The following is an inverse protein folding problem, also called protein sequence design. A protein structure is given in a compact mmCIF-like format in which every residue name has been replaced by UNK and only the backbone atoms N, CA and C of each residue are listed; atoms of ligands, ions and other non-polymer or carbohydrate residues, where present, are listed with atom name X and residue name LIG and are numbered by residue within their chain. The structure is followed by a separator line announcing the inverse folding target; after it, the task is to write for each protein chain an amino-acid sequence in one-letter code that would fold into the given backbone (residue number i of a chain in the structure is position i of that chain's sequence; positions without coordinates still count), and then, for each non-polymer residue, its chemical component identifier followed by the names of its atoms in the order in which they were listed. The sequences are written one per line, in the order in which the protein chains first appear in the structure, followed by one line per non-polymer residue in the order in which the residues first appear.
data_IF_740864571136
#
_entry.id   IF_740864571136
#
_cell.length_a   1.000
_cell.length_b   1.000
_cell.length_c   1.000
_cell.angle_alpha   90.00
_cell.angle_beta   90.00
_cell.angle_gamma   90.00
#
_symmetry.space_group_name_H-M   'P 1'
#
loop_
_entity.id
_entity.type
_entity.pdbx_description
1 polymer ?
#
# COMPACT_ATOMS: atom_id res chain seq x y z
N UNK A 1 36.16 38.38 36.20
CA UNK A 1 35.97 37.37 35.15
C UNK A 1 35.54 36.10 35.68
N UNK A 2 34.52 35.54 35.76
CA UNK A 2 34.16 33.94 36.65
C UNK A 2 32.88 33.84 34.66
N UNK A 3 33.47 32.90 34.28
CA UNK A 3 32.89 32.40 33.22
C UNK A 3 31.90 31.12 33.65
N UNK A 4 30.62 31.27 33.87
CA UNK A 4 29.55 30.78 34.35
C UNK A 4 29.10 29.41 32.83
N UNK A 5 29.98 28.65 32.59
CA UNK A 5 28.73 27.69 31.46
C UNK A 5 27.54 26.79 31.93
N UNK A 6 26.50 27.64 31.04
CA UNK A 6 25.14 26.97 31.07
C UNK A 6 25.03 25.33 30.23
N UNK A 7 24.62 24.75 31.26
CA UNK A 7 24.70 23.38 30.60
C UNK A 7 23.29 23.46 29.75
N UNK A 8 22.09 23.33 28.96
CA UNK A 8 20.67 23.08 29.24
C UNK A 8 20.41 21.91 28.83
N UNK A 9 19.69 21.37 29.75
CA UNK A 9 19.12 20.32 29.65
C UNK A 9 18.23 19.77 28.61
N UNK A 10 18.01 19.71 27.63
CA UNK A 10 16.70 19.06 27.16
C UNK A 10 16.18 17.46 27.94
N UNK A 11 15.14 18.33 28.56
CA UNK A 11 14.32 17.75 29.64
C UNK A 11 13.15 16.55 28.02
N UNK A 12 13.22 15.91 27.36
CA UNK A 12 12.49 15.27 26.62
C UNK A 12 11.80 14.21 27.15
N UNK A 13 10.34 14.86 27.49
CA UNK A 13 9.28 13.71 27.57
C UNK A 13 7.94 14.03 26.35
N UNK A 14 8.66 13.42 25.01
CA UNK A 14 8.11 13.33 24.12
C UNK A 14 7.01 12.12 24.37
N UNK A 15 5.80 11.95 23.78
CA UNK A 15 4.56 11.31 23.47
C UNK A 15 5.82 10.06 23.08
N UNK A 16 5.44 9.02 23.02
CA UNK A 16 5.87 7.69 22.42
C UNK A 16 5.38 7.89 21.05
N UNK A 17 5.74 8.42 20.20
CA UNK A 17 5.09 8.38 18.53
C UNK A 17 4.50 6.93 18.48
N UNK A 18 3.31 6.67 17.94
CA UNK A 18 3.23 5.36 17.46
C UNK A 18 3.86 4.66 16.34
N UNK A 19 4.68 5.41 15.48
CA UNK A 19 4.97 4.94 14.19
C UNK A 19 5.05 5.23 13.06
N UNK A 20 5.04 4.61 11.46
CA UNK A 20 4.67 4.97 10.69
C UNK A 20 3.35 3.86 10.49
N UNK A 21 2.54 4.85 10.21
CA UNK A 21 1.32 3.53 10.20
C UNK A 21 0.52 4.41 8.19
N UNK A 22 -0.19 3.72 7.62
CA UNK A 22 -1.15 3.37 6.89
C UNK A 22 -2.00 2.58 7.03
N UNK A 23 -3.37 2.93 7.21
CA UNK A 23 -4.64 2.70 6.97
C UNK A 23 -5.90 3.18 6.11
N UNK A 24 -6.88 2.27 5.86
CA UNK A 24 -7.80 2.69 4.73
C UNK A 24 -8.16 1.79 3.90
N UNK A 25 -9.58 2.10 3.32
CA UNK A 25 -9.83 1.02 1.89
C UNK A 25 -10.03 2.55 0.66
N UNK A 26 -9.37 2.16 -0.31
CA UNK A 26 -10.19 3.25 -1.56
C UNK A 26 -9.91 2.52 -2.41
N UNK A 27 -10.66 2.97 -3.94
CA UNK A 27 -10.89 2.22 -5.06
C UNK A 27 -10.58 3.13 -5.97
N UNK A 28 -11.26 2.55 -7.22
CA UNK A 28 -12.10 3.43 -7.98
C UNK A 28 -12.02 2.16 -9.58
N UNK A 29 -11.90 3.00 -10.94
CA UNK A 29 -11.80 2.59 -12.08
C UNK A 29 -10.38 2.27 -12.54
N UNK A 30 -9.91 1.67 -12.93
CA UNK A 30 -8.79 1.61 -14.08
C UNK A 30 -8.29 2.21 -14.97
N UNK A 31 -7.27 3.52 -15.15
CA UNK A 31 -7.42 4.37 -16.52
C UNK A 31 -7.22 3.93 -17.63
N UNK A 32 -6.74 4.39 -19.09
CA UNK A 32 -6.57 4.10 -19.95
C UNK A 32 -5.02 3.49 -19.98
N UNK A 33 -4.11 3.71 -19.31
CA UNK A 33 -3.10 3.41 -18.82
C UNK A 33 -2.37 1.86 -18.15
N UNK A 34 -4.01 1.27 -17.83
CA UNK A 34 -4.37 -0.21 -17.62
C UNK A 34 -4.26 -0.89 -18.94
N UNK A 35 -4.79 -0.34 -19.92
CA UNK A 35 -4.35 -1.17 -21.16
C UNK A 35 -5.74 -1.95 -21.73
N UNK A 36 -6.17 -3.27 -21.80
CA UNK A 36 -7.68 -3.84 -21.56
C UNK A 36 -8.25 -4.15 -20.24
N UNK A 37 -8.23 -3.63 -19.27
CA UNK A 37 -8.40 -3.35 -18.00
C UNK A 37 -8.70 -1.77 -17.84
N UNK A 38 -8.99 -1.46 -18.53
CA UNK A 38 -9.41 0.10 -18.70
C UNK A 38 -10.79 0.33 -17.91
N UNK A 39 -11.13 1.06 -17.44
CA UNK A 39 -12.83 0.86 -16.87
C UNK A 39 -12.68 -0.59 -15.94
N UNK A 40 -12.21 -1.26 -15.68
CA UNK A 40 -12.35 -2.64 -13.82
C UNK A 40 -12.09 -1.63 -12.82
N UNK A 41 -13.77 -2.12 -12.42
CA UNK A 41 -13.44 -1.64 -10.67
C UNK A 41 -11.98 -2.25 -9.95
N UNK A 42 -11.34 -1.89 -9.29
CA UNK A 42 -10.37 -1.85 -8.06
C UNK A 42 -10.56 -1.41 -6.85
N UNK A 43 -10.02 -2.31 -5.59
CA UNK A 43 -10.48 -1.59 -4.65
C UNK A 43 -9.40 -2.29 -3.56
N UNK A 44 -8.56 -1.58 -2.89
CA UNK A 44 -7.68 -2.11 -2.10
C UNK A 44 -7.91 -1.83 -0.32
N UNK A 45 -7.87 -2.50 0.54
CA UNK A 45 -7.85 -2.26 1.94
C UNK A 45 -6.33 -2.61 2.55
N UNK A 46 -5.77 -1.61 3.33
CA UNK A 46 -4.27 -1.40 3.91
C UNK A 46 -4.00 -1.33 4.92
N UNK A 47 -3.65 -2.44 6.20
CA UNK A 47 -3.95 -1.74 7.10
C UNK A 47 -2.49 -2.31 7.52
N UNK A 48 -1.37 -1.39 7.95
CA UNK A 48 0.20 -1.28 8.56
C UNK A 48 0.42 -0.24 9.33
N UNK A 49 1.42 -0.80 10.44
CA UNK A 49 2.30 -0.23 11.06
C UNK A 49 3.86 -0.65 11.65
N UNK A 50 4.38 0.30 12.12
CA UNK A 50 5.59 0.16 12.20
C UNK A 50 6.94 0.21 11.10
N UNK A 51 7.77 0.55 11.19
CA UNK A 51 8.69 0.72 10.84
C UNK A 51 9.65 -0.21 9.48
N UNK A 52 10.59 -0.22 9.28
CA UNK A 52 11.29 -1.56 8.15
C UNK A 52 12.06 -1.93 9.02
N UNK A 53 11.64 -3.11 9.21
CA UNK A 53 11.86 -4.54 10.28
C UNK A 53 11.47 -4.40 11.52
N UNK A 54 10.27 -3.71 11.58
CA UNK A 54 9.12 -3.99 12.76
C UNK A 54 7.42 -4.21 12.26
N UNK A 55 7.38 -3.78 11.16
CA UNK A 55 6.39 -3.63 10.49
C UNK A 55 5.14 -4.64 10.69
N UNK A 56 3.98 -4.09 10.85
CA UNK A 56 2.91 -5.45 10.71
C UNK A 56 1.89 -5.16 10.38
N UNK A 57 0.61 -5.99 9.24
CA UNK A 57 -0.17 -5.37 8.63
C UNK A 57 -0.62 -7.01 8.20
N UNK A 58 -1.96 -6.05 7.14
CA UNK A 58 -2.12 -6.52 6.36
C UNK A 58 -3.18 -6.23 5.21
N UNK A 59 -3.54 -6.75 4.16
CA UNK A 59 -4.01 -6.23 2.75
C UNK A 59 -4.67 -7.18 2.24
N UNK A 60 -5.76 -6.37 1.54
CA UNK A 60 -6.81 -7.22 0.67
C UNK A 60 -7.10 -6.12 -0.65
N UNK A 61 -6.82 -6.73 -1.76
CA UNK A 61 -7.36 -6.87 -3.00
C UNK A 61 -8.25 -7.07 -3.55
N UNK A 62 -9.17 -6.73 -4.42
CA UNK A 62 -9.95 -7.04 -5.27
C UNK A 62 -9.71 -5.87 -7.02
N UNK A 63 -10.25 -7.22 -7.90
CA UNK A 63 -10.02 -6.55 -9.34
C UNK A 63 -11.28 -6.97 -9.57
N UNK A 64 -12.23 -6.61 -10.41
CA UNK A 64 -13.55 -6.91 -11.01
C UNK A 64 -13.86 -7.25 -12.44
N UNK A 65 -14.33 -7.26 -13.50
CA UNK A 65 -13.76 -7.22 -14.53
C UNK A 65 -15.34 -6.18 -15.20
N UNK A 66 -15.37 -5.11 -15.74
CA UNK A 66 -15.97 -4.22 -16.21
C UNK A 66 -16.98 -4.18 -15.62
N UNK A 67 -18.67 -3.64 -16.03
CA UNK A 67 -19.51 -3.64 -14.78
C UNK A 67 -20.39 -4.77 -15.21
N UNK A 68 -20.04 -5.80 -15.73
CA UNK A 68 -21.09 -7.05 -16.40
C UNK A 68 -20.61 -8.57 -15.21
N UNK A 69 -20.11 -8.41 -14.33
CA UNK A 69 -19.71 -9.34 -13.66
C UNK A 69 -18.43 -10.39 -14.02
N UNK A 70 -17.56 -10.58 -13.16
CA UNK A 70 -16.31 -11.70 -12.78
C UNK A 70 -15.35 -10.77 -12.38
N UNK A 71 -14.35 -11.83 -11.56
CA UNK A 71 -13.12 -11.49 -10.73
C UNK A 71 -11.95 -11.52 -11.79
N UNK A 72 -11.18 -10.81 -11.81
CA UNK A 72 -9.92 -10.67 -12.62
C UNK A 72 -8.92 -11.35 -11.65
N UNK A 73 -9.01 -10.60 -10.59
CA UNK A 73 -7.72 -11.21 -9.08
C UNK A 73 -8.90 -10.54 -7.10
N UNK A 74 -8.27 -11.59 -6.61
CA UNK A 74 -9.33 -11.24 -5.45
C UNK A 74 -8.08 -12.15 -4.41
N UNK A 75 -7.02 -11.52 -3.49
CA UNK A 75 -6.15 -12.06 -2.83
C UNK A 75 -6.09 -11.03 -1.43
N UNK A 76 -5.66 -11.44 -0.72
CA UNK A 76 -5.44 -11.35 0.62
C UNK A 76 -3.92 -11.55 1.34
N UNK A 77 -3.48 -10.55 2.32
CA UNK A 77 -1.63 -10.78 2.45
C UNK A 77 -1.69 -10.36 3.89
N UNK A 78 -0.10 -10.47 4.02
CA UNK A 78 0.53 -9.57 5.42
C UNK A 78 1.09 -8.68 4.69
N UNK A 79 1.64 -7.39 5.64
CA UNK A 79 2.50 -6.27 5.36
C UNK A 79 4.24 -6.67 5.88
N UNK A 80 4.91 -6.80 5.36
CA UNK A 80 6.51 -7.48 5.62
C UNK A 80 6.91 -5.86 5.67
N UNK A 81 7.11 -4.86 4.86
CA UNK A 81 7.52 -3.89 5.32
C UNK A 81 6.49 -2.38 4.72
N UNK A 82 7.18 -1.67 5.38
CA UNK A 82 6.40 -0.29 5.85
C UNK A 82 7.62 0.99 5.38
N UNK A 83 7.21 1.67 4.71
CA UNK A 83 8.17 3.12 4.80
C UNK A 83 6.80 4.30 4.88
N UNK A 84 7.03 5.29 5.06
CA UNK A 84 6.57 6.16 5.11
C UNK A 84 7.69 7.59 4.96
N UNK A 85 7.27 8.90 4.16
CA UNK A 85 7.39 9.86 3.96
C UNK A 85 6.97 11.13 3.56
N UNK A 86 6.49 11.67 5.03
CA UNK A 86 5.64 12.59 4.75
C UNK A 86 4.42 12.23 4.41
N UNK A 87 3.22 12.61 3.33
CA UNK A 87 2.06 12.11 3.14
C UNK A 87 2.12 10.78 1.82
N UNK A 88 3.03 10.15 1.56
CA UNK A 88 3.45 9.33 0.84
C UNK A 88 4.16 7.96 1.74
N UNK A 89 3.18 6.54 1.29
CA UNK A 89 3.60 5.38 1.97
C UNK A 89 4.10 4.42 1.22
N UNK A 90 5.16 3.78 0.96
CA UNK A 90 5.09 2.38 0.44
C UNK A 90 5.26 1.22 1.37
N UNK A 91 4.47 0.43 1.26
CA UNK A 91 4.21 -1.09 1.59
C UNK A 91 4.23 -2.11 0.94
N UNK A 92 5.17 -3.21 1.15
CA UNK A 92 5.44 -4.33 0.61
C UNK A 92 4.51 -5.56 1.36
N UNK A 93 4.13 -6.16 0.81
CA UNK A 93 3.58 -7.48 1.80
C UNK A 93 3.99 -8.85 0.57
N UNK A 94 3.55 -10.06 1.28
CA UNK A 94 3.39 -11.20 0.57
C UNK A 94 1.61 -11.59 0.82
N UNK A 95 1.54 -12.15 -0.35
CA UNK A 95 -0.05 -12.79 -0.36
C UNK A 95 -0.19 -13.85 0.15
N UNK A 96 -1.03 -14.06 1.39
CA UNK A 96 -0.79 -15.51 2.16
C UNK A 96 -2.24 -16.51 2.07
N UNK A 97 -3.30 -15.91 0.84
CA UNK A 97 -4.55 -16.67 0.11
C UNK A 97 -5.25 -15.79 -1.13
N UNK A 98 -5.59 -16.32 -1.61
CA UNK A 98 -6.00 -15.59 -3.34
C UNK A 98 -5.92 -16.15 -4.58
N UNK A 99 -6.18 -15.46 -5.51
CA UNK A 99 -6.18 -16.48 -6.84
C UNK A 99 -6.01 -15.06 -8.22
N UNK A 100 -5.58 -14.76 -9.26
CA UNK A 100 -5.91 -14.48 -10.56
C UNK A 100 -5.94 -14.93 -11.58
N UNK A 101 -6.90 -14.32 -12.64
CA UNK A 101 -7.57 -14.88 -13.67
C UNK A 101 -6.57 -14.13 -14.77
N UNK A 102 -5.63 -14.12 -14.98
CA UNK A 102 -4.94 -12.82 -15.85
C UNK A 102 -4.39 -14.12 -17.10
N UNK A 103 -4.41 -15.39 -17.33
CA UNK A 103 -4.01 -15.93 -18.70
C UNK A 103 -5.53 -16.68 -18.90
N UNK A 104 -5.72 -17.18 -19.70
CA UNK A 104 -6.54 -18.32 -19.74
C UNK A 104 -6.73 -19.48 -19.11
N UNK A 105 -6.13 -19.43 -17.82
CA UNK A 105 -5.82 -20.67 -16.46
C UNK A 105 -6.91 -19.38 -15.29
N UNK A 106 -8.09 -20.44 -15.31
CA UNK A 106 -8.75 -19.91 -14.31
C UNK A 106 -8.02 -20.09 -12.74
N UNK A 107 -8.66 -19.05 -11.45
CA UNK A 107 -8.16 -19.21 -10.19
C UNK A 107 -7.07 -19.82 -10.28
N UNK A 108 -5.86 -19.03 -11.17
CA UNK A 108 -4.29 -19.49 -10.66
C UNK A 108 -4.01 -18.87 -9.14
N UNK A 109 -3.55 -19.63 -8.45
CA UNK A 109 -3.04 -19.63 -6.93
C UNK A 109 -1.91 -18.03 -7.13
N UNK A 110 -2.21 -17.27 -6.09
CA UNK A 110 -1.10 -15.65 -5.79
C UNK A 110 -0.27 -16.55 -4.76
N UNK A 111 -0.77 -17.64 -3.44
CA UNK A 111 0.00 -17.75 -2.32
C UNK A 111 1.71 -17.17 -2.53
N UNK A 112 1.80 -16.76 -1.65
CA UNK A 112 3.35 -16.67 -1.63
C UNK A 112 4.57 -15.60 -2.27
N UNK A 113 3.16 -14.79 -3.51
CA UNK A 113 4.07 -13.76 -4.33
C UNK A 113 4.22 -12.41 -3.56
N UNK A 114 5.26 -11.52 -3.64
CA UNK A 114 5.16 -10.39 -3.03
C UNK A 114 4.46 -9.36 -4.05
N UNK A 115 3.73 -8.38 -2.77
CA UNK A 115 3.23 -7.77 -3.93
C UNK A 115 3.70 -6.03 -2.97
N UNK A 116 3.86 -4.97 -4.46
CA UNK A 116 3.83 -3.79 -3.21
C UNK A 116 2.96 -2.65 -3.67
N UNK A 117 2.77 -1.75 -2.35
CA UNK A 117 1.46 -0.46 -2.73
C UNK A 117 2.51 0.56 -2.18
N UNK A 118 2.10 1.60 -3.68
CA UNK A 118 2.56 3.08 -3.20
C UNK A 118 1.26 4.29 -3.11
N UNK A 119 1.23 4.04 -2.09
CA UNK A 119 0.01 5.08 -1.21
C UNK A 119 0.89 7.22 -1.14
N UNK A 120 0.07 7.66 -1.60
CA UNK A 120 -0.11 9.48 -1.87
C UNK A 120 -1.59 9.52 -1.18
N UNK A 121 -1.53 9.53 0.25
CA UNK A 121 -2.69 10.07 1.16
C UNK A 121 -2.61 11.76 0.78
N UNK A 122 -3.56 12.42 -0.43
CA UNK A 122 -3.87 14.39 -0.46
C UNK A 122 -5.21 14.08 -0.33
N UNK A 123 -5.72 13.65 0.99
CA UNK A 123 -7.28 13.89 1.88
C UNK A 123 -7.98 12.99 0.86
N UNK A 124 -8.91 13.85 0.32
CA UNK A 124 -9.93 13.42 -0.55
C UNK A 124 -9.72 12.66 -2.16
N UNK A 125 -8.28 13.24 -2.68
CA UNK A 125 -8.32 12.79 -3.88
C UNK A 125 -6.56 12.11 -3.70
N UNK A 126 -6.79 10.95 -3.14
CA UNK A 126 -5.58 10.03 -2.89
C UNK A 126 -4.95 9.54 -4.42
N UNK A 127 -3.80 8.84 -3.94
CA UNK A 127 -3.19 8.03 -5.38
C UNK A 127 -2.70 6.55 -4.80
N UNK A 128 -2.46 6.12 -5.60
CA UNK A 128 -2.50 4.10 -5.53
C UNK A 128 -2.17 4.36 -7.12
N UNK A 129 -0.64 3.12 -6.50
CA UNK A 129 0.06 2.33 -7.55
C UNK A 129 0.02 0.95 -6.46
N UNK A 130 0.65 -0.12 -7.67
CA UNK A 130 0.93 -1.26 -6.88
C UNK A 130 1.69 -1.93 -8.40
N UNK A 131 2.45 -3.19 -7.60
CA UNK A 131 3.35 -3.77 -8.68
C UNK A 131 3.16 -5.07 -8.14
N UNK A 132 3.00 -6.40 -8.59
CA UNK A 132 2.56 -7.78 -8.14
C UNK A 132 3.57 -8.92 -8.53
N UNK A 133 4.10 -9.63 -8.19
CA UNK A 133 5.06 -10.50 -8.05
C UNK A 133 4.46 -11.90 -8.90
N UNK A 134 3.42 -11.85 -9.11
CA UNK A 134 2.92 -13.17 -10.11
C UNK A 134 2.69 -12.81 -11.21
N UNK A 135 3.00 -11.09 -11.70
CA UNK A 135 3.08 -11.04 -13.15
C UNK A 135 4.75 -10.52 -13.47
N UNK A 136 5.80 -11.48 -12.52
CA UNK A 136 7.50 -10.93 -13.00
C UNK A 136 7.72 -9.71 -12.62
N UNK A 137 6.63 -8.80 -11.63
CA UNK A 137 7.50 -7.31 -11.01
C UNK A 137 8.79 -7.70 -10.13
N UNK A 138 9.98 -6.91 -10.33
CA UNK A 138 10.91 -7.12 -9.36
C UNK A 138 10.92 -6.27 -8.08
N UNK A 139 9.98 -7.23 -7.25
CA UNK A 139 9.72 -6.19 -5.69
C UNK A 139 10.65 -6.65 -4.84
N UNK A 140 11.45 -5.59 -4.40
CA UNK A 140 12.09 -5.66 -3.02
C UNK A 140 11.12 -4.95 -1.88
N UNK A 141 11.50 -5.39 -0.39
CA UNK A 141 10.94 -4.89 0.36
C UNK A 141 11.07 -3.20 0.34
N UNK A 142 9.77 -2.49 0.40
CA UNK A 142 9.67 -1.07 0.62
C UNK A 142 10.24 -0.33 -0.64
N UNK A 143 10.13 -1.25 -1.73
CA UNK A 143 9.85 -0.57 -3.13
C UNK A 143 8.83 -0.31 -3.82
N UNK A 144 8.73 0.72 -4.25
CA UNK A 144 7.56 1.41 -5.13
C UNK A 144 7.68 2.38 -6.41
N UNK A 145 6.69 2.74 -6.62
CA UNK A 145 6.58 3.69 -7.88
C UNK A 145 5.78 4.72 -7.65
N UNK A 146 5.38 5.80 -8.48
CA UNK A 146 4.76 6.81 -8.54
C UNK A 146 3.20 6.44 -8.53
N UNK A 147 2.66 6.56 -7.79
CA UNK A 147 0.94 6.33 -7.55
C UNK A 147 0.26 7.00 -8.65
N UNK A 148 -0.08 6.47 -9.58
CA UNK A 148 -0.95 6.85 -10.97
C UNK A 148 -2.14 7.08 -10.76
N UNK A 149 -2.81 6.32 -10.28
CA UNK A 149 -4.26 5.60 -9.63
C UNK A 149 -5.13 6.85 -9.02
N UNK A 150 -5.39 7.36 -9.26
CA UNK A 150 -6.55 9.01 -8.68
C UNK A 150 -7.62 8.05 -8.16
N UNK A 151 -7.64 7.48 -6.50
CA UNK A 151 -9.00 6.95 -6.13
C UNK A 151 -10.63 7.95 -6.46
N UNK A 152 -11.38 7.22 -6.96
CA UNK A 152 -12.77 8.04 -7.02
C UNK A 152 -14.05 7.37 -5.66
N UNK A 153 -13.35 6.69 -4.91
CA UNK A 153 -14.07 6.35 -3.25
C UNK A 153 -13.18 5.95 -2.06
N UNK A 154 -13.68 5.59 -0.74
CA UNK A 154 -12.91 5.58 -0.35
C UNK A 154 -11.62 6.44 0.34
N UNK A 155 -10.98 6.32 1.14
CA UNK A 155 -9.83 7.17 1.79
C UNK A 155 -8.61 6.21 2.21
N UNK A 156 -7.57 6.47 2.25
CA UNK A 156 -5.72 6.37 3.07
C UNK A 156 -5.87 7.16 3.65
N UNK A 157 -4.64 6.96 5.08
CA UNK A 157 -4.45 7.45 6.04
C UNK A 157 -3.48 7.43 6.12
N UNK A 158 -2.25 8.33 5.63
CA UNK A 158 -0.45 7.84 5.93
C UNK A 158 -0.46 8.56 7.15
N UNK A 159 0.72 8.29 8.36
CA UNK A 159 0.90 8.73 9.31
C UNK A 159 2.50 8.79 9.16
N UNK A 160 3.54 9.44 9.68
CA UNK A 160 4.89 9.02 9.99
C UNK A 160 5.24 9.06 11.42
#
# INVERSE_FOLDING_TARGET
MITGTATASFAGTAPSDPGPRLSGSAGGKLTKTFGSWAGDPVKFQIEARGGPGTTKGTFKVFHGKGRTGGVVAEFEGKITCLLVGGEVAVATGVITRGYANLTDEKNTDVTGQKVSFTVHDNGRSDRLYWMWGFMNAPINDCQGTAPILKTSHGDFKVHD
#
